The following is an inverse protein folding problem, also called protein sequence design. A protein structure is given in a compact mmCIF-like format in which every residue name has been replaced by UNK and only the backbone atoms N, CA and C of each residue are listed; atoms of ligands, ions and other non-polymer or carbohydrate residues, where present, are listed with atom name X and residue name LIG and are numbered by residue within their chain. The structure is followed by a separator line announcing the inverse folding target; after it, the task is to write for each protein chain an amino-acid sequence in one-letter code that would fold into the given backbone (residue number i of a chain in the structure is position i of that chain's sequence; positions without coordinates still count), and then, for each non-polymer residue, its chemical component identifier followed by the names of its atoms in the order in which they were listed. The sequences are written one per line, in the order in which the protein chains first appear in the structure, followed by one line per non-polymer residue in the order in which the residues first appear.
data_IF_473775558727
#
_entry.id   IF_473775558727
#
_cell.length_a   1.000
_cell.length_b   1.000
_cell.length_c   1.000
_cell.angle_alpha   90.00
_cell.angle_beta   90.00
_cell.angle_gamma   90.00
#
_symmetry.space_group_name_H-M   'P 1'
#
loop_
_entity.id
_entity.type
_entity.pdbx_description
1 polymer ?
#
# COMPACT_ATOMS: atom_id res chain seq x y z
N UNK A 1 34.16 37.41 -5.74
CA UNK A 1 34.02 36.61 -7.12
C UNK A 1 34.01 35.48 -6.53
N UNK A 2 32.71 34.73 -5.94
CA UNK A 2 32.45 33.84 -5.86
C UNK A 2 31.12 33.22 -5.33
N UNK A 3 29.60 34.11 -5.82
CA UNK A 3 28.36 33.74 -5.76
C UNK A 3 27.64 33.15 -6.98
N UNK A 4 28.17 32.34 -7.90
CA UNK A 4 27.77 32.32 -9.21
C UNK A 4 27.43 30.84 -8.76
N UNK A 5 27.71 29.88 -7.98
CA UNK A 5 27.87 27.83 -8.75
C UNK A 5 26.71 27.62 -7.47
N UNK A 6 25.63 28.48 -6.49
CA UNK A 6 24.64 27.47 -5.47
C UNK A 6 23.39 27.66 -6.45
N UNK A 7 23.31 27.71 -7.61
CA UNK A 7 21.47 27.74 -8.09
C UNK A 7 21.51 26.62 -8.16
N UNK A 8 20.91 25.64 -6.70
CA UNK A 8 20.50 24.15 -6.54
C UNK A 8 18.92 24.19 -8.02
N UNK A 9 19.75 22.83 -9.19
CA UNK A 9 18.79 22.66 -10.01
C UNK A 9 17.18 22.20 -9.22
N UNK A 10 16.46 23.15 -8.71
CA UNK A 10 15.20 22.54 -8.24
C UNK A 10 14.23 21.72 -9.32
N UNK A 11 14.74 20.17 -9.86
CA UNK A 11 13.64 19.87 -10.11
C UNK A 11 12.41 20.02 -9.33
N UNK A 12 10.92 20.21 -10.74
CA UNK A 12 9.67 20.23 -10.20
C UNK A 12 9.35 19.47 -9.84
N UNK A 13 8.49 19.02 -8.69
CA UNK A 13 8.52 17.83 -7.82
C UNK A 13 7.24 16.96 -8.86
N UNK A 14 6.41 17.76 -9.41
CA UNK A 14 5.05 17.27 -9.78
C UNK A 14 6.01 16.96 -11.34
N UNK A 15 6.33 17.32 -11.80
CA UNK A 15 7.11 16.39 -13.37
C UNK A 15 7.87 15.41 -13.20
N UNK A 16 8.81 15.22 -11.86
CA UNK A 16 9.64 14.57 -11.64
C UNK A 16 8.33 12.76 -11.22
N UNK A 17 7.14 13.30 -10.04
CA UNK A 17 6.40 12.38 -10.01
C UNK A 17 5.74 11.52 -11.11
N UNK A 18 5.26 13.14 -12.47
CA UNK A 18 4.68 12.40 -13.12
C UNK A 18 5.53 11.21 -14.05
N UNK A 19 6.71 12.04 -14.53
CA UNK A 19 7.58 10.91 -15.28
C UNK A 19 8.25 9.61 -14.57
N UNK A 20 8.51 9.49 -13.31
CA UNK A 20 8.29 8.13 -12.72
C UNK A 20 7.17 7.09 -12.70
N UNK A 21 5.65 7.99 -12.40
CA UNK A 21 4.30 7.00 -13.16
C UNK A 21 4.32 6.60 -14.37
N UNK A 22 4.66 7.70 -15.44
CA UNK A 22 4.24 7.24 -16.79
C UNK A 22 5.62 6.14 -17.00
N UNK A 23 7.02 6.38 -16.69
CA UNK A 23 7.96 5.49 -16.82
C UNK A 23 7.38 3.84 -16.22
N UNK A 24 6.87 3.68 -15.25
CA UNK A 24 6.35 2.80 -14.46
C UNK A 24 4.82 2.15 -15.56
N UNK A 25 4.34 3.01 -15.89
CA UNK A 25 2.90 2.55 -17.07
C UNK A 25 3.17 2.13 -17.97
N UNK A 26 4.16 3.19 -18.96
CA UNK A 26 4.76 2.83 -20.03
C UNK A 26 5.78 1.51 -20.15
N UNK A 27 6.87 1.31 -19.64
CA UNK A 27 7.46 0.28 -19.83
C UNK A 27 7.68 -0.65 -18.95
N UNK A 28 7.01 -1.06 -18.06
CA UNK A 28 6.84 -2.21 -17.31
C UNK A 28 4.92 -2.85 -16.94
N UNK A 29 4.52 -1.69 -16.66
CA UNK A 29 3.11 -2.22 -16.22
C UNK A 29 1.81 -2.27 -17.74
N UNK A 30 2.27 -1.60 -18.64
CA UNK A 30 1.06 -1.60 -19.98
C UNK A 30 1.95 -2.83 -21.01
N UNK A 31 3.29 -3.08 -20.87
CA UNK A 31 3.36 -4.12 -21.73
C UNK A 31 3.09 -5.29 -20.96
N UNK A 32 3.05 -5.78 -19.86
CA UNK A 32 2.58 -7.06 -19.01
C UNK A 32 1.78 -7.19 -18.44
N UNK A 33 0.59 -6.10 -18.54
CA UNK A 33 -1.06 -6.12 -18.54
C UNK A 33 -1.53 -6.89 -19.33
N UNK A 34 -2.25 -7.71 -18.34
CA UNK A 34 -3.47 -8.98 -19.12
C UNK A 34 -4.25 -8.48 -19.87
N UNK A 35 -4.14 -9.09 -20.92
CA UNK A 35 -5.21 -8.49 -21.83
C UNK A 35 -6.16 -9.88 -22.34
N UNK A 36 -5.75 -11.29 -21.62
CA UNK A 36 -6.57 -12.55 -21.86
C UNK A 36 -7.38 -12.31 -21.05
N UNK A 37 -8.31 -13.66 -20.84
CA UNK A 37 -9.40 -14.05 -19.52
C UNK A 37 -8.18 -15.22 -18.91
N UNK A 38 -8.21 -14.91 -18.26
CA UNK A 38 -7.31 -16.24 -17.25
C UNK A 38 -8.29 -17.30 -17.22
N UNK A 39 -7.77 -18.19 -17.12
CA UNK A 39 -7.90 -19.81 -17.03
C UNK A 39 -7.17 -20.59 -16.33
N UNK A 40 -6.28 -20.35 -15.64
CA UNK A 40 -4.68 -20.55 -15.40
C UNK A 40 -5.18 -21.25 -13.68
N UNK A 41 -4.57 -22.32 -13.21
CA UNK A 41 -4.82 -22.98 -11.89
C UNK A 41 -3.36 -22.05 -10.81
N UNK A 42 -2.45 -21.33 -11.83
CA UNK A 42 -1.42 -20.96 -10.86
C UNK A 42 -1.61 -20.01 -9.75
N UNK A 43 -1.15 -20.57 -8.40
CA UNK A 43 -1.51 -19.84 -7.08
C UNK A 43 -2.01 -18.57 -6.68
N UNK A 44 -0.96 -17.89 -7.70
CA UNK A 44 -1.28 -15.89 -7.78
C UNK A 44 -2.12 -15.46 -8.95
N UNK A 45 -2.85 -16.34 -9.30
CA UNK A 45 -3.49 -16.16 -10.56
C UNK A 45 -5.16 -16.99 -10.37
N UNK A 46 -5.15 -17.25 -9.56
CA UNK A 46 -6.52 -18.14 -8.96
C UNK A 46 -7.87 -17.23 -8.95
N UNK A 47 -7.34 -16.43 -8.73
CA UNK A 47 -9.13 -15.02 -7.73
C UNK A 47 -8.92 -14.29 -9.40
N UNK A 48 -8.11 -14.07 -10.41
CA UNK A 48 -7.97 -13.34 -11.25
C UNK A 48 -9.13 -13.56 -12.06
N UNK A 49 -9.55 -14.80 -12.71
CA UNK A 49 -10.60 -15.20 -13.97
C UNK A 49 -11.81 -15.23 -13.23
N UNK A 50 -12.08 -14.66 -11.89
CA UNK A 50 -13.27 -14.38 -11.15
C UNK A 50 -13.15 -12.99 -10.84
N UNK A 51 -12.26 -12.37 -10.86
CA UNK A 51 -12.27 -10.96 -10.54
C UNK A 51 -12.66 -10.30 -12.12
N UNK A 52 -12.03 -11.09 -13.36
CA UNK A 52 -12.64 -10.58 -15.15
C UNK A 52 -13.93 -10.53 -15.05
N UNK A 53 -14.32 -11.68 -14.67
CA UNK A 53 -16.22 -11.77 -14.48
C UNK A 53 -16.69 -11.31 -14.15
N UNK A 54 -16.96 -10.85 -12.26
CA UNK A 54 -17.36 -10.36 -11.61
C UNK A 54 -17.09 -8.95 -11.81
N UNK A 55 -16.10 -8.10 -12.16
CA UNK A 55 -16.34 -6.78 -12.74
C UNK A 55 -16.75 -6.52 -14.36
N UNK A 56 -17.26 -7.46 -14.74
CA UNK A 56 -18.13 -6.98 -16.28
C UNK A 56 -19.54 -7.37 -15.81
N UNK A 57 -19.93 -8.01 -15.01
CA UNK A 57 -21.39 -8.35 -14.79
C UNK A 57 -22.05 -8.12 -13.46
N UNK A 58 -20.99 -6.98 -12.48
CA UNK A 58 -21.82 -6.55 -11.34
C UNK A 58 -22.25 -7.85 -10.57
N UNK A 59 -20.93 -8.71 -10.42
CA UNK A 59 -21.21 -9.98 -9.35
C UNK A 59 -21.00 -10.09 -8.38
N UNK A 60 -20.50 -10.80 -7.30
CA UNK A 60 -20.13 -10.67 -5.75
C UNK A 60 -18.71 -11.59 -6.24
N UNK A 61 -17.73 -11.20 -5.06
CA UNK A 61 -16.45 -12.01 -4.98
C UNK A 61 -16.81 -12.95 -3.81
N UNK A 62 -15.60 -13.64 -3.71
CA UNK A 62 -15.22 -15.02 -2.84
C UNK A 62 -14.97 -14.19 -1.33
N UNK A 63 -15.40 -15.00 -0.31
CA UNK A 63 -15.43 -14.39 0.89
C UNK A 63 -14.11 -13.73 1.11
N UNK A 64 -13.74 -12.08 1.39
CA UNK A 64 -14.74 -11.42 2.14
C UNK A 64 -15.52 -10.45 1.08
N UNK A 65 -16.17 -11.10 0.37
CA UNK A 65 -16.86 -10.12 -0.96
C UNK A 65 -16.45 -9.00 -1.55
N UNK A 66 -15.33 -8.28 -0.57
CA UNK A 66 -15.04 -6.75 -0.99
C UNK A 66 -15.75 -5.74 -1.75
N UNK A 67 -16.98 -5.93 -1.22
CA UNK A 67 -17.99 -4.32 -1.69
C UNK A 67 -17.60 -3.26 -2.52
N UNK A 68 -16.83 -2.67 -2.11
CA UNK A 68 -16.35 -1.44 -2.00
C UNK A 68 -15.51 -1.56 -3.35
N UNK A 69 -13.92 -2.47 -3.23
CA UNK A 69 -13.74 -3.20 -4.33
C UNK A 69 -14.48 -3.49 -6.34
N UNK A 70 -15.57 -4.06 -5.75
CA UNK A 70 -16.38 -4.42 -6.63
C UNK A 70 -17.14 -3.29 -7.19
N UNK A 71 -17.88 -2.43 -6.57
CA UNK A 71 -19.18 -1.56 -6.86
C UNK A 71 -17.56 -0.57 -7.38
N UNK A 72 -16.86 -0.06 -7.05
CA UNK A 72 -16.11 1.13 -7.88
C UNK A 72 -15.39 0.77 -9.08
N UNK A 73 -14.84 -0.62 -8.98
CA UNK A 73 -13.73 -1.44 -10.24
C UNK A 73 -15.31 -1.86 -11.12
N UNK A 74 -16.34 -2.34 -10.87
CA UNK A 74 -17.15 -2.36 -11.96
C UNK A 74 -17.61 -1.50 -12.67
N UNK A 75 -17.69 -0.51 -12.07
CA UNK A 75 -17.86 1.36 -12.75
C UNK A 75 -16.49 1.47 -13.38
N UNK A 76 -15.76 1.33 -13.26
CA UNK A 76 -14.28 2.16 -13.97
C UNK A 76 -14.27 0.84 -14.72
N UNK A 77 -14.60 -0.52 -14.64
CA UNK A 77 -14.58 -1.44 -16.26
C UNK A 77 -15.33 -0.89 -16.77
N UNK A 78 -16.55 -0.76 -16.37
CA UNK A 78 -17.74 -0.60 -17.31
C UNK A 78 -17.30 0.92 -17.99
N UNK A 79 -16.44 2.01 -17.63
CA UNK A 79 -16.22 3.37 -17.86
C UNK A 79 -14.99 2.99 -19.17
N UNK A 80 -14.25 2.57 -18.73
CA UNK A 80 -12.84 1.90 -19.73
C UNK A 80 -13.42 1.37 -21.15
N UNK A 81 -14.59 0.72 -20.67
CA UNK A 81 -14.97 -0.65 -21.99
C UNK A 81 -15.69 0.51 -22.83
N UNK A 82 -16.26 1.65 -22.84
CA UNK A 82 -16.96 3.06 -23.41
C UNK A 82 -15.53 3.77 -23.97
N UNK A 83 -14.47 3.47 -23.62
CA UNK A 83 -13.28 3.75 -24.23
C UNK A 83 -12.32 2.78 -25.19
N UNK A 84 -13.20 1.44 -25.50
CA UNK A 84 -12.69 0.48 -26.23
C UNK A 84 -11.62 -0.73 -25.50
N UNK A 85 -11.78 -0.21 -24.16
CA UNK A 85 -11.09 -2.06 -23.27
C UNK A 85 -12.22 -3.07 -23.71
N UNK A 86 -11.64 -4.30 -24.05
CA UNK A 86 -11.72 -5.70 -24.54
C UNK A 86 -12.59 -5.68 -22.52
N UNK A 87 -13.90 -6.77 -22.35
CA UNK A 87 -14.09 -7.33 -21.17
C UNK A 87 -12.85 -7.69 -20.70
N UNK A 88 -11.53 -8.50 -21.03
CA UNK A 88 -10.84 -8.78 -20.03
C UNK A 88 -9.82 -7.82 -19.70
N UNK A 89 -9.66 -6.58 -20.69
CA UNK A 89 -8.80 -5.77 -20.36
C UNK A 89 -9.16 -4.71 -19.40
N UNK A 90 -9.94 -4.66 -19.43
CA UNK A 90 -10.70 -3.69 -18.75
C UNK A 90 -10.40 -3.64 -17.02
N UNK A 91 -10.62 -4.82 -16.63
CA UNK A 91 -10.37 -4.97 -15.05
C UNK A 91 -9.21 -5.11 -14.62
N UNK A 92 -7.50 -5.50 -15.46
CA UNK A 92 -6.28 -5.39 -15.00
C UNK A 92 -6.24 -4.25 -15.62
N UNK A 93 -6.28 -3.20 -15.98
CA UNK A 93 -6.40 -1.75 -16.30
C UNK A 93 -7.37 -0.97 -14.91
N UNK A 94 -8.25 -1.14 -14.59
CA UNK A 94 -9.04 -0.93 -13.26
C UNK A 94 -7.45 -0.90 -11.80
N UNK A 95 -7.22 -2.78 -11.98
CA UNK A 95 -5.93 -2.58 -10.97
C UNK A 95 -4.51 -1.91 -11.20
N UNK A 96 -4.93 -1.13 -12.70
CA UNK A 96 -3.08 -0.48 -12.95
C UNK A 96 -3.51 1.50 -12.47
N UNK A 97 -4.97 1.61 -12.65
CA UNK A 97 -5.40 2.95 -11.95
C UNK A 97 -5.05 2.85 -10.60
N UNK A 98 -5.52 2.07 -9.82
CA UNK A 98 -5.67 1.85 -8.95
C UNK A 98 -3.83 1.99 -7.99
N UNK A 99 -3.23 1.16 -8.82
CA UNK A 99 -1.69 1.17 -8.15
C UNK A 99 -0.73 2.21 -8.88
N UNK A 100 -1.35 2.91 -10.23
CA UNK A 100 0.07 4.05 -10.05
C UNK A 100 -1.36 5.62 -9.44
N UNK A 101 -2.15 5.29 -8.64
CA UNK A 101 -2.65 6.51 -7.84
C UNK A 101 -2.06 5.99 -6.11
N UNK A 102 -1.63 4.91 -6.19
CA UNK A 102 -1.19 4.28 -4.53
C UNK A 102 0.48 4.78 -4.96
N UNK A 103 0.91 4.68 -5.86
CA UNK A 103 2.63 5.20 -6.19
C UNK A 103 2.43 6.19 -6.54
N UNK A 104 1.50 6.97 -6.93
CA UNK A 104 1.58 8.86 -6.83
C UNK A 104 1.23 9.07 -5.40
N UNK A 105 0.88 8.67 -4.44
CA UNK A 105 0.10 9.49 -3.59
C UNK A 105 1.71 8.86 -2.67
N UNK A 106 2.02 7.44 -2.66
CA UNK A 106 2.87 7.20 -1.59
C UNK A 106 4.55 8.11 -2.56
N UNK A 107 4.83 8.25 -3.88
CA UNK A 107 5.57 9.83 -4.03
C UNK A 107 5.22 10.85 -3.35
N UNK A 108 4.19 11.39 -3.53
CA UNK A 108 3.54 13.16 -2.72
C UNK A 108 4.25 12.64 -1.29
N UNK A 109 3.95 11.08 -0.44
CA UNK A 109 4.40 11.20 1.13
C UNK A 109 5.61 11.54 1.30
N UNK A 110 6.28 9.78 0.04
CA UNK A 110 7.84 10.16 0.50
C UNK A 110 8.87 11.79 0.02
N UNK A 111 8.08 12.52 -0.70
CA UNK A 111 8.68 13.65 -1.09
C UNK A 111 8.32 14.33 -0.21
N UNK A 112 7.46 14.89 0.41
CA UNK A 112 7.33 15.63 1.70
C UNK A 112 8.15 15.03 3.09
N UNK A 113 8.28 13.89 2.84
CA UNK A 113 9.44 13.59 4.01
C UNK A 113 10.96 13.99 3.45
N UNK A 114 11.34 13.54 2.67
CA UNK A 114 12.74 13.83 2.04
C UNK A 114 13.16 15.33 1.88
N UNK A 115 11.83 15.87 1.49
CA UNK A 115 11.77 17.39 0.59
C UNK A 115 12.62 17.14 -0.94
N UNK A 116 13.07 15.78 -1.32
CA UNK A 116 13.88 15.61 -2.42
C UNK A 116 13.03 14.73 -3.84
N UNK A 117 13.18 15.06 -4.66
CA UNK A 117 11.89 14.64 -5.24
C UNK A 117 12.60 13.39 -6.53
N UNK A 118 14.15 13.58 -6.44
CA UNK A 118 14.55 12.61 -6.61
C UNK A 118 14.60 11.16 -6.21
N UNK A 119 15.21 11.62 -4.81
CA UNK A 119 15.20 10.38 -3.60
C UNK A 119 13.78 9.95 -4.19
N UNK A 120 12.59 10.92 -3.51
CA UNK A 120 11.43 9.97 -3.53
C UNK A 120 11.23 9.33 -5.25
N UNK A 121 11.62 9.80 -5.67
CA UNK A 121 11.22 9.25 -7.23
C UNK A 121 11.97 7.78 -7.19
N UNK A 122 13.36 8.23 -7.16
CA UNK A 122 14.15 6.40 -7.35
C UNK A 122 13.38 5.52 -6.09
N UNK A 123 13.11 5.61 -5.36
CA UNK A 123 12.40 4.75 -4.14
C UNK A 123 10.64 4.40 -4.97
N UNK A 124 10.10 5.26 -5.06
CA UNK A 124 9.06 4.94 -5.75
C UNK A 124 9.15 3.91 -6.65
N UNK A 125 9.90 4.47 -7.79
CA UNK A 125 10.20 3.31 -9.08
C UNK A 125 10.78 2.00 -8.77
N UNK A 126 11.85 2.08 -7.64
CA UNK A 126 12.18 0.68 -7.32
C UNK A 126 11.33 -0.40 -6.88
N UNK A 127 10.27 0.54 -5.60
CA UNK A 127 9.01 -0.02 -5.22
C UNK A 127 8.16 -0.15 -6.29
N UNK A 128 7.93 0.38 -7.01
CA UNK A 128 6.64 0.12 -8.13
C UNK A 128 7.31 -1.39 -8.98
N UNK A 129 8.91 -1.35 -9.47
CA UNK A 129 9.12 -2.30 -10.07
C UNK A 129 9.07 -3.71 -8.98
N UNK A 130 9.08 -3.66 -8.04
CA UNK A 130 9.10 -5.44 -7.20
C UNK A 130 8.08 -6.23 -7.85
N UNK A 131 8.60 -7.24 -7.43
CA UNK A 131 7.64 -8.52 -8.57
C UNK A 131 6.06 -8.59 -7.75
N UNK A 132 6.05 -8.36 -6.61
CA UNK A 132 4.58 -8.79 -6.21
C UNK A 132 3.95 -7.18 -6.51
N UNK A 133 4.49 -6.13 -6.41
CA UNK A 133 3.71 -4.85 -6.81
C UNK A 133 3.56 -4.90 -8.36
N UNK A 134 4.66 -4.86 -9.31
CA UNK A 134 4.25 -5.06 -10.42
C UNK A 134 3.42 -5.85 -10.82
N UNK A 135 3.38 -7.72 -10.38
CA UNK A 135 2.39 -8.54 -10.74
C UNK A 135 0.75 -7.66 -10.28
N UNK A 136 0.36 -7.27 -9.31
CA UNK A 136 -0.86 -6.86 -8.72
C UNK A 136 -1.18 -5.39 -9.55
N UNK A 137 0.17 -4.72 -10.11
CA UNK A 137 -0.56 -3.92 -10.75
C UNK A 137 -1.30 -3.95 -12.79
N UNK A 138 -0.62 -5.16 -13.00
CA UNK A 138 -0.68 -5.73 -13.92
C UNK A 138 -2.03 -6.83 -14.62
N UNK A 139 -2.32 -7.10 -13.58
CA UNK A 139 -3.58 -8.37 -13.30
C UNK A 139 -4.58 -8.03 -12.33
N UNK A 140 -5.87 -8.73 -13.00
CA UNK A 140 -7.72 -8.05 -12.43
C UNK A 140 -7.17 -8.57 -10.93
N UNK A 141 -6.56 -7.79 -9.60
CA UNK A 141 -6.41 -8.25 -8.84
C UNK A 141 -6.88 -7.13 -7.28
N UNK A 142 -7.63 -7.42 -6.29
CA UNK A 142 -8.12 -6.81 -5.48
C UNK A 142 -6.83 -5.70 -4.24
N UNK A 143 -5.85 -6.29 -4.61
CA UNK A 143 -4.52 -5.97 -3.99
C UNK A 143 -3.78 -4.55 -3.86
N UNK A 144 -3.83 -3.65 -5.55
CA UNK A 144 -4.03 -2.69 -5.28
C UNK A 144 -4.82 -1.17 -4.73
N UNK A 145 -6.16 -1.40 -4.53
CA UNK A 145 -6.95 -1.07 -4.28
C UNK A 145 -6.85 -0.51 -2.83
N UNK A 146 -6.60 -1.90 -1.68
CA UNK A 146 -5.92 -2.41 -0.90
C UNK A 146 -4.44 -1.39 -0.63
N UNK A 147 -3.55 -1.41 -1.40
CA UNK A 147 -2.35 -0.92 -1.57
C UNK A 147 -2.42 0.80 -1.20
N UNK A 148 -3.51 1.15 -2.04
CA UNK A 148 -3.91 2.59 -2.29
C UNK A 148 -4.31 3.20 -0.48
N UNK A 149 -5.19 2.90 0.18
CA UNK A 149 -5.99 2.51 1.02
C UNK A 149 -4.96 2.49 2.14
N UNK A 150 -4.19 1.69 2.54
CA UNK A 150 -2.95 1.67 3.26
C UNK A 150 -2.02 2.93 3.55
N UNK A 151 -1.30 3.06 2.02
CA UNK A 151 -0.52 4.19 1.62
C UNK A 151 -1.78 5.88 1.99
N UNK A 152 -2.86 5.39 2.06
CA UNK A 152 -3.58 6.54 2.15
C UNK A 152 -3.75 6.83 4.00
N UNK A 153 -4.45 6.00 4.22
CA UNK A 153 -4.55 6.01 5.96
C UNK A 153 -2.63 5.87 6.55
N UNK A 154 -1.54 6.19 6.24
CA UNK A 154 -0.48 6.19 6.88
C UNK A 154 -0.02 7.60 6.66
N UNK A 155 -0.56 8.28 5.34
CA UNK A 155 -0.22 9.19 4.76
C UNK A 155 -1.27 10.30 5.93
N UNK A 156 -2.43 10.38 5.69
CA UNK A 156 -3.56 11.18 6.51
C UNK A 156 -2.63 10.78 7.88
N UNK A 157 -2.64 10.11 8.59
CA UNK A 157 -1.94 9.87 10.02
C UNK A 157 -0.69 10.31 10.55
N UNK A 158 0.02 10.70 9.59
CA UNK A 158 1.33 11.63 9.59
C UNK A 158 1.37 12.69 9.12
N UNK A 159 0.48 13.14 8.88
CA UNK A 159 0.38 14.48 7.75
C UNK A 159 1.14 15.78 8.29
N UNK A 160 0.64 15.79 9.56
CA UNK A 160 1.72 17.02 10.29
C UNK A 160 2.66 16.77 10.35
N UNK A 161 3.38 15.70 10.19
CA UNK A 161 4.92 15.40 10.72
C UNK A 161 5.80 16.17 9.26
N UNK A 162 4.78 16.18 7.86
CA UNK A 162 5.30 16.70 7.02
C UNK A 162 6.24 18.11 7.19
N UNK A 163 6.33 18.87 7.93
CA UNK A 163 6.35 20.29 8.22
C UNK A 163 7.17 20.84 9.57
N UNK A 164 7.99 21.61 9.73
CA UNK A 164 8.80 21.93 11.11
C UNK A 164 7.77 22.44 11.73
N UNK A 165 6.74 22.91 11.85
CA UNK A 165 5.50 24.00 12.44
C UNK A 165 5.08 23.40 13.37
N UNK A 166 5.75 23.06 14.77
CA UNK A 166 5.18 22.43 16.22
C UNK A 166 4.23 23.50 16.65
N UNK A 167 4.30 24.36 16.20
CA UNK A 167 3.40 26.10 16.63
C UNK A 167 2.08 25.98 16.27
N UNK A 168 1.55 24.94 14.95
CA UNK A 168 0.57 24.47 14.92
C UNK A 168 -0.60 23.75 15.39
N UNK A 169 -0.04 22.60 16.09
CA UNK A 169 -0.96 21.88 17.26
C UNK A 169 -1.52 22.32 18.02
N UNK A 170 -1.56 23.45 17.97
CA UNK A 170 -2.83 24.12 19.39
C UNK A 170 -3.76 24.48 19.30
N UNK A 171 -3.97 24.51 18.28
CA UNK A 171 -5.46 24.65 17.44
C UNK A 171 -6.26 23.71 17.44
N UNK A 172 -7.28 23.38 18.59
CA UNK A 172 -7.84 21.93 18.81
C UNK A 172 -9.02 21.87 17.35
N UNK A 173 -9.63 22.58 16.80
CA UNK A 173 -10.55 21.92 15.59
C UNK A 173 -10.30 21.61 14.47
N UNK A 174 -9.18 21.19 14.31
CA UNK A 174 -8.80 20.62 13.37
C UNK A 174 -7.92 19.11 13.44
N UNK A 175 -8.33 18.96 14.21
CA UNK A 175 -7.41 17.41 15.21
C UNK A 175 -8.68 16.62 15.26
N UNK A 176 -9.90 16.58 15.26
CA UNK A 176 -10.81 15.66 15.35
C UNK A 176 -10.89 15.58 14.02
N UNK A 177 -11.33 15.85 13.00
CA UNK A 177 -11.71 16.01 11.22
C UNK A 177 -10.83 14.42 11.36
N UNK A 178 -9.51 14.46 11.45
CA UNK A 178 -8.70 13.93 11.26
C UNK A 178 -8.54 12.35 11.26
N UNK A 179 -8.90 11.89 12.68
CA UNK A 179 -9.47 11.21 13.42
C UNK A 179 -10.76 10.54 12.83
N UNK A 180 -11.72 11.28 12.05
CA UNK A 180 -13.29 10.97 11.53
C UNK A 180 -12.81 10.21 10.32
N UNK A 181 -11.85 11.14 9.49
CA UNK A 181 -11.48 10.75 7.86
C UNK A 181 -10.64 9.21 8.11
N UNK A 182 -9.62 9.02 9.24
CA UNK A 182 -8.98 8.00 9.63
C UNK A 182 -10.25 7.01 10.09
N UNK A 183 -11.39 7.06 10.68
CA UNK A 183 -12.11 6.16 10.92
C UNK A 183 -13.02 5.52 9.64
N UNK A 184 -13.38 6.46 8.72
CA UNK A 184 -14.45 6.35 7.77
C UNK A 184 -13.69 5.46 6.97
N UNK A 185 -12.33 6.02 5.95
CA UNK A 185 -11.26 5.02 5.20
C UNK A 185 -10.80 3.85 6.09
N UNK A 186 -10.60 4.22 7.18
CA UNK A 186 -10.42 2.87 7.95
C UNK A 186 -11.33 1.74 7.85
N UNK A 187 -12.49 2.36 8.33
CA UNK A 187 -13.37 1.02 7.90
C UNK A 187 -13.99 0.58 6.63
N UNK A 188 -13.87 1.47 5.47
CA UNK A 188 -13.69 0.88 4.19
C UNK A 188 -12.39 -0.13 4.07
N UNK A 189 -11.31 0.58 4.40
CA UNK A 189 -10.07 -0.37 4.58
C UNK A 189 -10.49 -2.06 4.78
N UNK A 190 -10.64 -2.00 6.27
CA UNK A 190 -11.46 -3.29 6.64
C UNK A 190 -12.49 -4.26 6.16
N UNK A 191 -13.60 -3.51 5.51
CA UNK A 191 -14.61 -3.66 4.82
C UNK A 191 -13.75 -4.63 3.52
N UNK A 192 -12.85 -4.00 2.89
CA UNK A 192 -12.17 -4.23 1.69
C UNK A 192 -11.68 -5.56 2.17
N UNK A 193 -10.41 -5.13 2.87
CA UNK A 193 -9.66 -6.48 2.97
C UNK A 193 -9.64 -6.59 4.67
N UNK A 194 -9.78 -7.04 5.41
CA UNK A 194 -9.13 -7.63 6.89
C UNK A 194 -7.99 -7.30 7.16
N UNK A 195 -6.90 -7.67 6.50
CA UNK A 195 -5.56 -7.94 6.78
C UNK A 195 -5.23 -6.49 7.27
N UNK A 196 -5.91 -4.99 6.55
CA UNK A 196 -6.12 -3.75 6.31
C UNK A 196 -6.30 -3.06 8.24
N UNK A 197 -6.80 -4.09 9.54
CA UNK A 197 -7.00 -4.23 10.70
C UNK A 197 -5.53 -4.34 11.00
N UNK A 198 -4.37 -4.96 10.60
CA UNK A 198 -3.10 -5.07 11.04
C UNK A 198 -2.41 -3.64 10.97
N UNK A 199 -2.88 -2.54 10.32
CA UNK A 199 -2.26 -0.90 10.00
C UNK A 199 -2.93 -0.31 11.32
N UNK A 200 -4.10 -1.09 12.17
CA UNK A 200 -4.13 -0.30 13.16
C UNK A 200 -3.53 0.10 14.67
N UNK A 201 -2.78 -0.69 15.30
CA UNK A 201 -1.44 -0.50 16.26
C UNK A 201 -0.44 1.09 15.31
N UNK A 202 -0.40 0.72 14.30
CA UNK A 202 0.77 1.62 13.70
C UNK A 202 0.08 2.95 13.74
N UNK A 203 -1.43 3.21 13.03
CA UNK A 203 -2.15 4.26 12.96
C UNK A 203 -2.68 4.93 14.45
N UNK A 204 -2.79 4.04 15.46
CA UNK A 204 -3.21 4.66 16.83
C UNK A 204 -1.40 5.46 17.46
N UNK A 205 -0.54 4.44 17.05
CA UNK A 205 0.49 5.03 17.48
C UNK A 205 1.16 6.64 17.00
N UNK A 206 0.60 6.90 15.53
CA UNK A 206 0.79 7.72 14.57
C UNK A 206 0.31 9.30 15.39
N UNK A 207 -1.45 8.53 15.53
CA UNK A 207 -2.38 9.47 16.09
C UNK A 207 -2.53 9.54 17.54
N UNK A 208 -1.33 9.21 18.41
CA UNK A 208 -1.44 9.18 20.03
C UNK A 208 -1.04 10.33 20.55
N UNK A 209 -0.45 11.46 19.65
CA UNK A 209 -0.39 12.93 20.34
C UNK A 209 -1.24 13.76 20.11
N UNK A 210 -2.62 13.18 18.88
CA UNK A 210 -3.90 13.69 18.80
C UNK A 210 -4.96 13.02 19.77
N UNK A 211 -4.81 11.96 20.01
CA UNK A 211 -6.23 11.32 21.13
C UNK A 211 -5.94 11.78 22.59
N UNK A 212 -4.71 11.92 22.55
CA UNK A 212 -4.62 12.58 23.90
C UNK A 212 -4.62 13.85 24.09
N UNK A 213 -4.79 14.67 22.90
CA UNK A 213 -4.81 16.01 23.01
C UNK A 213 -6.97 16.29 23.17
N UNK A 214 -7.28 15.52 23.30
CA UNK A 214 -8.63 15.12 23.21
C UNK A 214 -9.33 15.34 24.62
N UNK A 215 -8.58 14.97 25.83
CA UNK A 215 -8.55 14.54 27.20
C UNK A 215 -10.31 14.09 27.28
N UNK A 216 -10.99 15.01 27.76
CA UNK A 216 -12.21 14.64 28.29
C UNK A 216 -13.11 14.57 27.66
N UNK A 217 -13.13 14.97 26.25
CA UNK A 217 -13.57 14.66 24.95
C UNK A 217 -13.14 13.00 24.44
N UNK A 218 -12.35 12.20 24.68
CA UNK A 218 -11.93 11.44 24.11
C UNK A 218 -13.08 9.88 23.77
N UNK A 219 -13.88 9.58 25.14
CA UNK A 219 -14.28 8.65 24.63
C UNK A 219 -15.71 9.34 23.82
N UNK A 220 -16.24 10.27 23.68
CA UNK A 220 -16.88 11.11 22.57
C UNK A 220 -16.61 10.53 21.08
N UNK A 221 -15.22 10.82 20.88
CA UNK A 221 -14.78 10.74 19.57
C UNK A 221 -14.34 9.70 19.48
N UNK A 222 -13.84 8.61 20.33
CA UNK A 222 -13.62 7.15 19.93
C UNK A 222 -15.20 6.69 19.39
N UNK A 223 -16.14 6.80 20.03
CA UNK A 223 -17.66 6.40 20.13
C UNK A 223 -17.93 6.62 18.18
N UNK A 224 -17.55 8.68 17.93
CA UNK A 224 -17.81 8.72 16.95
C UNK A 224 -17.39 8.26 15.41
N UNK A 225 -15.84 7.69 16.27
CA UNK A 225 -14.88 7.32 15.05
C UNK A 225 -15.39 5.43 15.11
N UNK A 226 -16.12 4.76 15.96
CA UNK A 226 -16.19 3.56 16.02
C UNK A 226 -17.88 3.62 14.78
N UNK A 227 -18.72 4.54 15.06
CA UNK A 227 -19.80 4.67 14.52
C UNK A 227 -19.43 5.04 12.56
N UNK A 228 -18.42 5.78 12.61
CA UNK A 228 -18.24 6.61 11.35
C UNK A 228 -17.14 4.82 10.56
N UNK A 229 -16.44 4.39 11.29
CA UNK A 229 -15.90 3.02 10.77
C UNK A 229 -16.67 1.50 10.50
N UNK A 230 -18.02 1.68 10.76
CA UNK A 230 -19.04 1.00 10.84
C UNK A 230 -19.95 1.41 9.46
N UNK A 231 -19.76 2.42 9.12
CA UNK A 231 -20.78 2.72 7.82
C UNK A 231 -19.76 2.91 7.04
N UNK A 232 -18.38 2.27 6.88
CA UNK A 232 -17.29 1.85 5.97
C UNK A 232 -17.85 0.28 5.65
N UNK A 233 -18.87 0.01 6.05
CA UNK A 233 -19.36 -1.44 5.99
C UNK A 233 -20.95 -1.67 5.26
N UNK A 234 -21.54 -0.52 5.46
CA UNK A 234 -22.74 0.02 4.40
C UNK A 234 -22.50 -1.05 3.17
N UNK A 235 -21.73 -0.86 1.97
CA UNK A 235 -21.71 -1.62 1.02
C UNK A 235 -22.14 -2.94 1.14
N UNK A 236 -21.44 -3.92 2.45
CA UNK A 236 -21.90 -5.16 2.52
C UNK A 236 -23.75 -5.42 1.92
N UNK A 237 -24.39 -4.87 2.11
CA UNK A 237 -25.66 -4.47 1.49
C UNK A 237 -25.98 -5.21 -0.09
N UNK A 238 -25.02 -4.46 -0.79
CA UNK A 238 -24.39 -4.79 -1.98
C UNK A 238 -24.88 -6.22 -2.38
N UNK A 239 -23.70 -7.27 -1.58
CA UNK A 239 -23.58 -8.23 -2.05
C UNK A 239 -25.13 -9.17 -1.69
N UNK A 240 -26.09 -8.83 -1.18
CA UNK A 240 -27.31 -9.09 -0.73
C UNK A 240 -28.20 -8.91 -1.95
N UNK A 241 -28.55 -7.75 -2.15
CA UNK A 241 -28.73 -6.91 -3.32
C UNK A 241 -28.80 -7.84 -4.64
N UNK A 242 -27.18 -7.96 -4.97
CA UNK A 242 -26.46 -8.81 -5.98
C UNK A 242 -27.02 -10.22 -6.26
N UNK A 243 -27.35 -10.98 -4.95
CA UNK A 243 -27.47 -11.94 -4.94
C UNK A 243 -29.44 -12.51 -5.28
N UNK A 244 -30.13 -11.58 -4.25
CA UNK A 244 -31.20 -11.35 -4.75
C UNK A 244 -31.79 -10.88 -6.11
N UNK A 245 -31.26 -10.24 -6.54
CA UNK A 245 -31.32 -9.89 -8.14
C UNK A 245 -30.67 -10.90 -8.99
N UNK A 246 -30.35 -11.65 -8.74
CA UNK A 246 -30.21 -13.31 -9.73
C UNK A 246 -28.54 -12.65 -10.82
N UNK A 247 -27.63 -11.72 -9.83
CA UNK A 247 -26.96 -11.19 -10.76
C UNK A 247 -25.89 -12.98 -11.49
N UNK A 248 -25.82 -12.43 -12.70
CA UNK A 248 -25.33 -13.27 -13.69
C UNK A 248 -24.07 -14.41 -12.75
N UNK A 249 -23.23 -13.92 -11.93
CA UNK A 249 -22.16 -14.38 -10.88
C UNK A 249 -22.69 -14.16 -9.67
N UNK A 250 -22.46 -14.66 -8.89
CA UNK A 250 -22.74 -14.95 -7.21
C UNK A 250 -21.73 -15.86 -6.41
N UNK A 251 -20.72 -15.57 -5.70
CA UNK A 251 -20.23 -16.22 -4.75
C UNK A 251 -21.03 -16.55 -3.37
N UNK A 252 -20.91 -18.05 -2.85
CA UNK A 252 -21.57 -18.19 -1.72
C UNK A 252 -23.11 -18.25 -1.84
N UNK A 253 -23.58 -17.52 -0.82
CA UNK A 253 -25.31 -17.36 -0.74
C UNK A 253 -25.43 -15.81 0.09
N UNK A 254 -24.86 -15.23 -0.18
CA UNK A 254 -25.03 -13.51 0.73
C UNK A 254 -26.70 -13.07 0.26
N UNK A 255 -27.42 -13.71 -0.42
CA UNK A 255 -29.05 -13.24 -0.40
C UNK A 255 -29.39 -13.83 0.57
N UNK A 256 -29.14 -14.52 1.65
CA UNK A 256 -29.47 -14.32 2.89
C UNK A 256 -28.69 -14.08 3.90
N UNK A 257 -29.45 -13.90 5.42
CA UNK A 257 -28.25 -13.58 6.60
C UNK A 257 -27.20 -14.16 7.13
N UNK A 258 -27.84 -15.45 7.11
CA UNK A 258 -26.37 -16.21 7.16
C UNK A 258 -25.63 -16.11 6.37
N UNK A 259 -25.78 -15.99 5.11
CA UNK A 259 -24.62 -16.48 4.09
C UNK A 259 -23.92 -14.97 3.93
N UNK A 260 -24.52 -14.14 3.52
CA UNK A 260 -24.04 -12.56 4.36
C UNK A 260 -23.30 -12.38 5.48
N UNK A 261 -23.45 -13.55 6.64
CA UNK A 261 -22.72 -13.28 7.69
C UNK A 261 -21.34 -14.04 7.42
N UNK A 262 -21.88 -15.21 6.78
CA UNK A 262 -20.42 -16.27 6.29
C UNK A 262 -19.10 -15.26 5.18
N UNK A 263 -20.04 -14.83 4.52
CA UNK A 263 -19.27 -13.76 3.46
C UNK A 263 -18.42 -13.02 4.45
N UNK A 264 -19.44 -11.81 5.54
CA UNK A 264 -19.09 -11.16 5.85
C UNK A 264 -17.73 -11.37 6.85
N UNK A 265 -17.47 -12.79 7.74
CA UNK A 265 -16.44 -13.02 8.17
C UNK A 265 -15.51 -14.26 7.77
N UNK A 266 -15.74 -13.89 6.68
CA UNK A 266 -14.86 -14.97 5.65
C UNK A 266 -14.85 -16.22 6.27
N UNK A 267 -15.66 -17.12 6.57
CA UNK A 267 -15.64 -18.02 7.18
C UNK A 267 -14.65 -19.66 6.22
N UNK A 268 -14.89 -19.07 4.78
CA UNK A 268 -14.12 -19.56 4.07
C UNK A 268 -12.30 -19.43 4.22
N UNK A 269 -12.23 -17.95 4.21
CA UNK A 269 -10.93 -17.86 4.78
C UNK A 269 -10.18 -18.62 5.72
N UNK A 270 -11.24 -18.70 6.59
CA UNK A 270 -10.43 -19.13 7.82
C UNK A 270 -9.87 -20.55 7.87
N UNK A 271 -9.87 -21.65 6.71
CA UNK A 271 -9.15 -22.04 6.62
C UNK A 271 -7.57 -21.84 6.33
N UNK A 272 -7.30 -20.51 6.06
CA UNK A 272 -5.49 -19.91 6.19
C UNK A 272 -5.45 -19.28 7.34
N UNK A 273 -5.73 -19.87 8.17
CA UNK A 273 -5.70 -19.29 9.73
C UNK A 273 -5.37 -19.82 10.89
N UNK A 274 -4.97 -20.78 9.95
CA UNK A 274 -4.67 -21.96 11.19
C UNK A 274 -3.82 -21.72 12.58
N UNK A 275 -2.37 -20.98 12.47
CA UNK A 275 -2.04 -20.39 13.83
C UNK A 275 -0.79 -21.88 14.02
N UNK A 276 0.25 -21.26 14.16
CA UNK A 276 1.51 -22.98 14.36
C UNK A 276 1.06 -23.55 15.78
N UNK A 277 1.60 -24.79 14.98
CA UNK A 277 1.22 -25.43 15.81
C UNK A 277 2.65 -26.55 16.92
N UNK A 278 3.82 -25.78 16.73
CA UNK A 278 4.80 -26.19 16.89
C UNK A 278 5.86 -25.44 16.48
N UNK A 279 7.11 -25.33 17.36
CA UNK A 279 8.42 -24.78 16.86
C UNK A 279 8.80 -24.74 15.19
N UNK A 280 8.83 -25.86 14.78
CA UNK A 280 9.07 -26.37 13.47
C UNK A 280 8.08 -25.47 12.75
N UNK A 281 7.22 -25.46 12.99
CA UNK A 281 5.99 -24.69 12.41
C UNK A 281 6.46 -23.26 12.22
N UNK A 282 6.41 -22.89 13.24
CA UNK A 282 6.83 -21.38 12.88
C UNK A 282 8.31 -21.57 12.11
N UNK A 283 9.08 -22.07 12.63
CA UNK A 283 10.34 -21.83 11.57
C UNK A 283 9.99 -21.86 9.91
N UNK A 284 8.90 -22.97 9.48
CA UNK A 284 9.11 -23.49 8.83
C UNK A 284 8.42 -21.67 7.48
N UNK A 285 7.06 -21.09 8.83
CA UNK A 285 6.69 -20.13 8.26
C UNK A 285 7.14 -18.58 8.49
N UNK A 286 8.26 -18.19 9.02
CA UNK A 286 9.05 -17.71 9.24
C UNK A 286 10.39 -17.75 8.03
N UNK A 287 10.33 -18.66 7.42
CA UNK A 287 11.56 -18.96 6.56
C UNK A 287 10.38 -18.85 5.10
N UNK A 288 9.05 -19.35 4.92
CA UNK A 288 8.57 -19.11 3.81
C UNK A 288 8.43 -17.28 3.56
N UNK A 289 7.75 -16.78 4.63
CA UNK A 289 7.70 -14.88 4.54
C UNK A 289 9.30 -14.45 4.44
N UNK A 290 10.21 -14.62 4.79
CA UNK A 290 11.11 -14.16 4.35
C UNK A 290 11.64 -14.82 3.27
N UNK A 291 11.16 -15.85 2.73
CA UNK A 291 12.13 -16.49 1.02
C UNK A 291 10.91 -15.26 0.58
N UNK A 292 9.61 -14.96 0.72
CA UNK A 292 9.38 -14.23 -0.19
C UNK A 292 9.56 -13.07 -0.40
N UNK A 293 10.14 -11.82 0.62
CA UNK A 293 10.32 -10.89 0.89
C UNK A 293 11.89 -11.20 0.07
N UNK A 294 12.70 -12.18 -0.04
CA UNK A 294 14.02 -11.96 -0.31
C UNK A 294 13.79 -12.52 -2.02
N UNK A 295 12.97 -12.85 -2.27
CA UNK A 295 12.65 -12.85 -3.69
C UNK A 295 11.88 -11.86 -4.57
N UNK A 296 11.05 -10.74 -3.75
CA UNK A 296 10.55 -9.72 -4.09
C UNK A 296 11.66 -8.91 -4.02
N UNK A 297 12.51 -8.27 -2.85
CA UNK A 297 13.04 -7.67 -2.81
C UNK A 297 14.42 -7.61 -2.74
N UNK A 298 14.99 -8.72 -2.93
CA UNK A 298 16.80 -9.39 -2.86
C UNK A 298 16.89 -9.13 -1.45
N UNK A 299 17.72 -9.84 -1.05
CA UNK A 299 18.04 -9.84 0.45
C UNK A 299 18.97 -8.95 0.56
N UNK A 300 19.42 -7.65 -0.40
CA UNK A 300 19.68 -6.58 -0.01
C UNK A 300 19.42 -5.56 -0.28
N UNK A 301 17.92 -5.33 -0.77
CA UNK A 301 16.83 -4.90 -0.44
C UNK A 301 16.14 -5.04 0.82
N UNK A 302 16.45 -6.10 1.42
CA UNK A 302 15.57 -6.20 2.48
C UNK A 302 16.87 -5.18 4.01
N UNK A 303 17.90 -5.90 3.62
CA UNK A 303 18.61 -5.03 5.02
C UNK A 303 19.21 -4.22 4.55
N UNK A 304 19.12 -3.45 3.48
CA UNK A 304 19.16 -1.99 3.10
C UNK A 304 18.12 -1.55 3.94
N UNK A 305 16.72 -1.96 3.65
CA UNK A 305 15.27 -1.39 4.23
C UNK A 305 15.21 -1.70 5.68
N UNK A 306 15.71 -2.36 6.46
CA UNK A 306 15.80 -2.93 7.62
C UNK A 306 16.81 -1.83 8.32
N UNK A 307 17.89 -1.58 8.21
CA UNK A 307 18.59 -0.52 8.49
C UNK A 307 18.23 0.60 8.53
N UNK A 308 18.02 1.13 7.00
CA UNK A 308 17.11 2.39 7.28
C UNK A 308 15.95 3.07 8.15
N UNK A 309 14.85 1.29 8.71
CA UNK A 309 14.15 1.93 9.40
C UNK A 309 14.90 1.86 10.32
N UNK A 310 15.79 1.19 11.34
CA UNK A 310 16.65 1.35 12.55
C UNK A 310 17.22 2.85 12.46
N UNK A 311 17.60 3.25 11.58
CA UNK A 311 18.41 4.73 11.88
C UNK A 311 17.31 5.52 11.54
N UNK A 312 16.02 5.53 10.90
CA UNK A 312 15.06 6.77 11.23
C UNK A 312 14.65 6.82 12.23
N UNK A 313 14.54 5.32 12.96
CA UNK A 313 13.58 5.22 14.27
C UNK A 313 14.71 5.70 15.61
N UNK A 314 15.86 6.15 14.87
CA UNK A 314 17.11 6.67 15.96
C UNK A 314 16.81 8.24 15.98
N UNK A 315 16.81 8.59 14.57
CA UNK A 315 17.09 10.11 13.98
C UNK A 315 15.50 10.39 14.69
N UNK A 316 15.52 11.73 15.47
CA UNK A 316 14.46 12.51 16.43
C UNK A 316 13.28 13.15 15.91
N UNK A 317 13.44 13.75 14.53
CA UNK A 317 12.64 14.12 13.21
C UNK A 317 11.75 13.34 12.34
N UNK A 318 12.62 11.82 12.14
CA UNK A 318 12.17 11.12 11.93
C UNK A 318 11.37 9.59 12.40
N UNK A 319 11.64 9.82 13.76
CA UNK A 319 11.17 8.48 14.41
C UNK A 319 9.76 8.40 14.17
N UNK A 320 9.04 9.26 14.41
CA UNK A 320 7.15 8.77 14.09
C UNK A 320 6.65 8.16 12.87
N UNK A 321 7.68 9.12 12.38
CA UNK A 321 6.93 7.95 10.71
C UNK A 321 7.98 6.61 10.69
N UNK A 322 9.10 6.78 11.28
CA UNK A 322 9.81 5.56 10.74
C UNK A 322 8.95 4.03 11.92
N UNK A 323 8.93 4.69 13.07
CA UNK A 323 8.03 3.91 14.96
C UNK A 323 6.20 3.36 13.54
N UNK A 324 6.23 4.33 13.05
CA UNK A 324 4.78 4.01 12.08
C UNK A 324 4.51 3.19 11.36
N UNK A 325 5.63 3.29 10.35
CA UNK A 325 5.92 2.06 9.04
C UNK A 325 6.13 0.89 9.75
N UNK A 326 7.45 0.43 10.94
CA UNK A 326 7.16 -0.62 11.27
C UNK A 326 6.41 -1.37 11.85
N UNK A 327 5.97 -0.52 12.74
CA UNK A 327 4.53 -1.08 13.14
C UNK A 327 3.13 -1.60 12.51
N UNK A 328 3.68 -1.05 11.14
CA UNK A 328 2.75 -1.76 10.42
C UNK A 328 3.17 -2.88 9.55
N UNK A 329 4.41 -2.99 9.38
CA UNK A 329 4.85 -3.73 8.55
C UNK A 329 5.30 -5.07 9.71
N UNK A 330 5.92 -4.62 10.49
CA UNK A 330 5.96 -5.82 11.81
C UNK A 330 4.58 -6.28 11.55
N UNK A 331 3.53 -5.96 12.77
CA UNK A 331 2.17 -6.43 12.94
C UNK A 331 1.83 -7.65 11.35
N UNK A 332 1.64 -7.13 10.52
CA UNK A 332 1.46 -7.65 9.23
C UNK A 332 2.74 -9.17 9.11
N UNK A 333 3.81 -8.83 9.68
CA UNK A 333 5.04 -10.05 9.32
C UNK A 333 4.55 -11.09 10.16
N UNK A 334 4.81 -10.58 11.70
CA UNK A 334 4.61 -11.23 12.87
C UNK A 334 3.24 -11.68 12.72
N UNK A 335 1.78 -11.66 12.23
CA UNK A 335 0.37 -12.17 11.57
C UNK A 335 0.83 -13.21 11.07
N UNK A 336 1.55 -12.95 9.42
CA UNK A 336 1.72 -14.03 8.63
C UNK A 336 2.97 -15.00 9.18
N UNK A 337 3.84 -15.10 9.94
CA UNK A 337 4.48 -15.83 10.85
C UNK A 337 4.02 -17.04 12.10
N UNK A 338 2.81 -16.06 12.54
CA UNK A 338 2.20 -16.75 13.60
C UNK A 338 1.10 -17.69 13.38
N UNK A 339 0.28 -17.07 12.39
CA UNK A 339 -0.94 -17.34 12.37
C UNK A 339 -1.12 -17.68 10.62
N UNK A 340 -1.11 -17.39 9.90
CA UNK A 340 -1.25 -18.03 8.80
C UNK A 340 -0.59 -19.31 7.51
N UNK A 341 -0.94 -20.01 7.17
CA UNK A 341 -0.75 -21.07 6.47
C UNK A 341 -0.91 -21.42 5.57
N UNK A 342 -0.97 -20.35 4.51
CA UNK A 342 -0.72 -20.11 2.92
C UNK A 342 -0.30 -18.84 2.80
N UNK A 343 1.03 -18.08 1.90
CA UNK A 343 1.80 -16.82 2.70
C UNK A 343 1.33 -16.59 0.82
N UNK A 344 0.93 -15.86 0.40
CA UNK A 344 0.30 -14.82 -0.49
C UNK A 344 1.33 -14.07 -0.48
N UNK A 345 2.06 -13.51 -1.67
CA UNK A 345 3.22 -11.91 -1.45
C UNK A 345 2.06 -10.97 -1.59
N UNK A 346 1.29 -11.12 -1.91
CA UNK A 346 0.23 -9.72 -2.25
C UNK A 346 -0.23 -9.31 -0.74
N UNK A 347 -0.14 -10.37 0.34
CA UNK A 347 -0.14 -10.39 1.86
C UNK A 347 0.19 -9.11 2.79
N UNK A 348 1.77 -9.53 2.56
CA UNK A 348 3.08 -8.87 2.94
C UNK A 348 3.72 -7.49 2.08
N UNK A 349 2.55 -7.22 1.39
CA UNK A 349 2.85 -5.44 1.04
C UNK A 349 2.94 -4.34 2.11
N UNK A 350 2.26 -4.64 2.78
CA UNK A 350 2.65 -3.69 4.21
C UNK A 350 4.07 -3.67 4.30
N UNK A 351 4.83 -4.94 4.51
CA UNK A 351 6.13 -5.09 4.86
C UNK A 351 7.02 -4.24 4.12
N UNK A 352 6.68 -4.87 2.91
CA UNK A 352 7.28 -4.14 1.62
C UNK A 352 7.36 -2.57 1.81
N UNK A 353 6.21 -2.25 1.82
CA UNK A 353 6.06 -0.72 1.69
C UNK A 353 6.79 -0.06 2.89
N UNK A 354 6.87 -0.90 3.99
CA UNK A 354 7.89 -0.50 5.35
C UNK A 354 9.31 -0.53 4.56
N UNK A 355 9.59 -1.57 4.01
CA UNK A 355 11.12 -1.72 3.84
C UNK A 355 11.12 -0.41 2.85
N UNK A 356 10.47 -0.26 1.88
CA UNK A 356 10.98 0.85 0.93
C UNK A 356 11.06 2.78 1.66
N UNK A 357 10.06 2.90 2.91
CA UNK A 357 10.60 3.58 3.80
C UNK A 357 12.16 3.63 4.84
N UNK A 358 12.48 2.25 4.82
CA UNK A 358 14.27 2.07 5.03
C UNK A 358 14.19 2.51 4.42
N UNK A 359 14.31 2.66 2.81
CA UNK A 359 15.36 3.07 1.53
C UNK A 359 15.45 4.32 1.56
N UNK A 360 14.63 4.68 1.70
CA UNK A 360 13.91 6.05 1.83
C UNK A 360 14.88 6.61 2.76
N UNK A 361 14.89 6.51 3.93
CA UNK A 361 16.06 6.65 5.44
C UNK A 361 17.60 6.57 4.57
N UNK A 362 18.14 5.45 4.10
CA UNK A 362 18.82 5.43 3.66
C UNK A 362 19.73 6.23 2.83
N UNK A 363 18.60 6.92 1.74
CA UNK A 363 19.01 7.41 0.60
C UNK A 363 18.86 9.11 1.05
N UNK A 364 18.31 9.64 2.04
CA UNK A 364 18.32 10.35 2.74
C UNK A 364 19.87 10.51 3.34
N UNK A 365 20.22 9.90 3.98
CA UNK A 365 21.64 10.17 4.39
C UNK A 365 23.24 10.20 3.27
N UNK A 366 22.90 8.80 2.46
CA UNK A 366 23.76 8.57 1.33
C UNK A 366 24.03 9.76 0.64
N UNK A 367 22.64 10.44 0.16
CA UNK A 367 22.68 11.80 -0.70
C UNK A 367 22.40 13.24 -0.20
N UNK A 368 22.41 13.12 1.34
CA UNK A 368 22.36 14.47 1.69
C UNK A 368 23.28 15.17 1.41
N UNK A 369 23.63 16.50 1.36
CA UNK A 369 24.58 17.42 1.01
C UNK A 369 25.10 17.35 2.95
N UNK A 370 26.77 17.01 2.69
CA UNK A 370 27.23 16.66 3.79
C UNK A 370 27.75 18.56 4.34
N UNK A 371 26.85 18.53 5.12
CA UNK A 371 26.92 20.14 5.83
C UNK A 371 28.04 20.07 6.62
N UNK A 372 29.37 19.81 6.98
CA UNK A 372 30.00 19.33 7.55
C UNK A 372 30.98 20.87 7.25
N UNK A 373 30.83 22.22 7.31
CA UNK A 373 31.23 23.38 7.40
C UNK A 373 32.50 23.22 6.30
N UNK A 374 33.26 22.54 5.75
CA UNK A 374 34.16 22.36 4.52
C UNK A 374 34.36 21.40 3.72
N UNK A 375 32.89 20.32 3.70
CA UNK A 375 32.97 19.23 2.52
C UNK A 375 32.11 19.88 1.48
N UNK A 376 32.68 19.47 -0.41
CA UNK A 376 31.90 20.10 -1.30
C UNK A 376 30.42 19.10 -1.25
N UNK A 377 29.79 20.63 -1.24
CA UNK A 377 28.35 20.17 -1.57
C UNK A 377 28.08 18.76 -2.94
N UNK A 378 27.83 17.65 -2.31
CA UNK A 378 27.74 17.23 -3.93
C UNK A 378 26.80 17.43 -4.96
N UNK A 379 27.14 18.06 -6.08
CA UNK A 379 26.23 18.48 -7.35
C UNK A 379 24.91 17.62 -7.83
N UNK A 380 24.34 18.37 -7.94
CA UNK A 380 22.65 17.42 -8.75
C UNK A 380 23.01 16.75 -9.22
N UNK A 381 23.75 17.00 -9.67
CA UNK A 381 24.10 15.35 -11.00
C UNK A 381 24.71 14.02 -9.94
N UNK A 382 25.17 14.32 -9.33
CA UNK A 382 25.27 12.86 -7.96
C UNK A 382 24.31 12.94 -7.28
N UNK A 383 23.50 13.34 -7.04
CA UNK A 383 21.99 13.01 -6.12
C UNK A 383 21.40 12.26 -7.44
N UNK A 384 21.34 12.98 -8.89
CA UNK A 384 20.94 11.81 -9.71
C UNK A 384 21.39 10.63 -10.15
N UNK A 385 23.30 10.58 -10.28
CA UNK A 385 23.53 9.72 -10.55
C UNK A 385 22.98 8.51 -9.77
N UNK A 386 23.08 8.92 -8.22
CA UNK A 386 22.99 8.30 -7.11
C UNK A 386 21.57 7.43 -6.99
N UNK A 387 20.58 8.50 -7.64
CA UNK A 387 19.43 7.65 -7.87
C UNK A 387 19.31 7.09 -8.65
N UNK A 388 19.50 6.79 -10.00
CA UNK A 388 19.94 6.23 -11.09
C UNK A 388 20.70 4.50 -10.53
N UNK A 389 21.80 4.91 -9.97
CA UNK A 389 22.51 3.72 -9.32
C UNK A 389 21.21 3.04 -8.21
N UNK A 390 20.91 3.50 -7.66
CA UNK A 390 19.89 2.48 -6.95
C UNK A 390 18.76 1.91 -7.83
N UNK A 391 18.22 2.53 -8.53
CA UNK A 391 16.83 2.18 -9.30
C UNK A 391 17.31 1.13 -10.17
N UNK A 392 19.24 1.09 -10.47
CA UNK A 392 19.68 0.06 -11.45
C UNK A 392 20.11 -1.03 -10.90
N UNK A 393 20.42 -0.64 -9.34
CA UNK A 393 20.84 -2.01 -8.41
C UNK A 393 19.43 -2.85 -8.16
N UNK A 394 18.31 -2.07 -7.87
CA UNK A 394 16.91 -2.27 -8.01
C UNK A 394 16.59 -3.30 -8.99
N UNK A 395 16.81 -2.28 -9.98
CA UNK A 395 16.34 -3.32 -11.27
C UNK A 395 17.22 -4.49 -12.33
N UNK A 396 18.52 -4.55 -11.38
CA UNK A 396 19.79 -5.57 -11.93
C UNK A 396 19.29 -6.90 -10.40
N UNK A 397 18.79 -6.66 -9.60
CA UNK A 397 18.49 -7.52 -8.62
C UNK A 397 16.66 -8.38 -8.94
N UNK A 398 16.16 -8.17 -9.65
CA UNK A 398 14.84 -8.49 -10.10
C UNK A 398 15.24 -9.33 -10.72
N UNK A 399 14.87 -10.44 -10.92
CA UNK A 399 14.81 -11.68 -11.93
C UNK A 399 14.12 -11.99 -12.49
N UNK A 400 13.76 -10.99 -13.80
CA UNK A 400 12.04 -11.19 -14.28
C UNK A 400 11.96 -12.80 -14.69
N UNK A 401 11.39 -13.18 -13.95
CA UNK A 401 10.82 -14.55 -14.54
C UNK A 401 9.40 -14.44 -14.79
N UNK A 402 8.74 -13.80 -15.78
CA UNK A 402 8.02 -13.57 -16.37
C UNK A 402 7.63 -14.65 -17.16
N UNK A 403 7.12 -16.06 -16.81
CA UNK A 403 6.34 -16.55 -18.11
C UNK A 403 5.72 -17.57 -18.02
#
# INVERSE_FOLDING_TARGET
MNTIFTQRFRFNPVVIGLLVLAALAIFAYLPTLQTIINGADHYTMIDVGETQVVLNVWGTLHATGYPHYVILSSTLTAILKLFGASPATAPSLTSLVYGLAALGVLYAFMFKISSDALIAGAVVLVFGLTRTVWLHHSIAEIYTFGLLILIVLLALALWRDWGTDSASAASGDGTASRLFMLAVIGGIGIAHHRALAMAIPALVYAMLPVLRAQGRKLPRVLITCLLLGIVGFLPYAYLMIRAQAGAAWVYGEPGTLSGLWDQFIGREAARFIGGVSSFESLIANFQAVTGVLFTDLHPIGVIVGVCGLIIGAARVHRRRVAMTVILSGMVAYLFHVFFYTDILSALILAVELSLAFGWLFIAEIAFAPFDYGHLPVLPSWATLLGAVVLAAVGLSSMHFDFI
#
